data_IF_067367106865
#
_entry.id   IF_067367106865
#
_cell.length_a   1.000
_cell.length_b   1.000
_cell.length_c   1.000
_cell.angle_alpha   90.00
_cell.angle_beta   90.00
_cell.angle_gamma   90.00
#
_symmetry.space_group_name_H-M   'P 1'
#
loop_
_entity.id
_entity.type
_entity.pdbx_description
1 polymer ?
#
# COMPACT_ATOMS: atom_id res chain seq x y z
N UNK A 1 -8.61 -24.55 -61.24
CA UNK A 1 -8.71 -25.20 -60.10
C UNK A 1 -7.84 -24.79 -59.08
N UNK A 2 -8.01 -23.36 -58.16
CA UNK A 2 -6.97 -23.03 -57.62
C UNK A 2 -7.21 -22.60 -55.57
N UNK A 3 -6.77 -24.25 -55.15
CA UNK A 3 -6.79 -23.71 -53.59
C UNK A 3 -5.48 -24.93 -53.17
N UNK A 4 -4.40 -24.42 -53.03
CA UNK A 4 -3.54 -24.55 -51.20
C UNK A 4 -4.19 -24.57 -50.35
N UNK A 5 -4.89 -25.46 -49.46
CA UNK A 5 -5.05 -24.76 -47.90
C UNK A 5 -3.96 -24.71 -47.03
N UNK A 6 -4.87 -23.70 -45.95
CA UNK A 6 -3.90 -22.66 -44.65
C UNK A 6 -3.33 -24.01 -44.31
N UNK A 7 -2.13 -23.94 -43.48
CA UNK A 7 -1.55 -24.73 -42.88
C UNK A 7 -1.88 -23.96 -41.25
N UNK A 8 -2.46 -23.77 -40.56
CA UNK A 8 -2.88 -23.17 -39.23
C UNK A 8 -1.72 -23.67 -38.34
N UNK A 9 -0.60 -23.00 -38.35
CA UNK A 9 0.32 -23.09 -37.30
C UNK A 9 -0.17 -22.62 -36.07
N UNK A 10 -1.08 -23.48 -35.06
CA UNK A 10 -0.72 -22.68 -34.08
C UNK A 10 0.18 -22.66 -33.19
N UNK A 11 1.30 -21.63 -32.52
CA UNK A 11 1.85 -21.34 -31.76
C UNK A 11 1.40 -21.27 -30.08
N UNK A 12 1.31 -22.26 -29.18
CA UNK A 12 1.12 -21.81 -28.12
C UNK A 12 2.29 -20.93 -27.27
N UNK A 13 2.50 -19.86 -27.23
CA UNK A 13 3.10 -19.20 -26.32
C UNK A 13 2.95 -19.40 -24.76
N UNK A 14 3.71 -20.56 -24.53
CA UNK A 14 3.84 -20.90 -22.84
C UNK A 14 4.22 -19.92 -22.33
N UNK A 15 3.31 -18.75 -21.06
CA UNK A 15 3.43 -17.70 -20.69
C UNK A 15 4.01 -18.50 -19.07
N UNK A 16 5.22 -18.79 -19.07
CA UNK A 16 6.48 -19.33 -17.56
C UNK A 16 5.89 -17.56 -16.54
N UNK A 17 4.84 -17.72 -15.53
CA UNK A 17 4.70 -16.61 -14.88
C UNK A 17 6.10 -17.24 -14.05
N UNK A 18 7.20 -16.46 -13.70
CA UNK A 18 7.99 -16.49 -13.07
C UNK A 18 7.59 -15.51 -11.67
N UNK A 19 6.94 -16.45 -11.09
CA UNK A 19 7.17 -16.02 -9.51
C UNK A 19 8.41 -16.22 -8.46
N UNK A 20 9.02 -14.99 -8.93
CA UNK A 20 10.16 -14.31 -7.83
C UNK A 20 9.38 -14.72 -6.37
N UNK A 21 10.18 -15.33 -5.87
CA UNK A 21 10.01 -15.51 -4.45
C UNK A 21 10.15 -14.12 -3.68
N UNK A 22 9.27 -13.50 -2.98
CA UNK A 22 9.59 -12.02 -2.55
C UNK A 22 10.44 -12.27 -0.96
N UNK A 23 11.14 -12.46 -1.57
CA UNK A 23 12.72 -12.52 -0.36
C UNK A 23 12.27 -11.40 0.58
N UNK A 24 12.17 -11.39 1.14
CA UNK A 24 12.18 -9.65 1.97
C UNK A 24 13.68 -9.74 2.41
N UNK A 25 14.36 -9.08 1.88
CA UNK A 25 15.82 -8.90 2.44
C UNK A 25 15.66 -8.50 4.06
N UNK A 26 16.21 -8.50 4.71
CA UNK A 26 16.17 -7.88 6.06
C UNK A 26 16.72 -6.62 5.97
N UNK A 27 16.06 -5.08 6.52
CA UNK A 27 16.39 -4.07 6.14
C UNK A 27 17.84 -3.53 7.05
N UNK A 28 19.18 -3.27 6.73
CA UNK A 28 20.16 -2.74 7.05
C UNK A 28 20.00 -1.65 8.39
N UNK A 29 20.61 -1.53 9.43
CA UNK A 29 20.00 -0.01 10.29
C UNK A 29 20.66 1.08 9.27
N UNK A 30 22.21 0.50 8.45
CA UNK A 30 22.47 1.93 7.54
C UNK A 30 21.07 2.62 6.23
N UNK A 31 20.47 1.49 6.26
CA UNK A 31 19.21 1.28 5.05
C UNK A 31 18.21 2.25 5.76
N UNK A 32 18.12 1.90 7.14
CA UNK A 32 16.85 2.54 8.21
C UNK A 32 17.43 3.97 8.16
N UNK A 33 18.84 4.12 8.53
CA UNK A 33 19.48 5.71 8.55
C UNK A 33 18.83 6.36 7.96
N UNK A 34 19.40 6.22 6.58
CA UNK A 34 19.41 6.58 5.33
C UNK A 34 17.84 7.22 5.07
N UNK A 35 16.52 6.02 5.05
CA UNK A 35 15.62 6.64 5.01
C UNK A 35 15.08 7.80 5.66
N UNK A 36 15.42 7.46 7.11
CA UNK A 36 15.09 8.76 8.45
C UNK A 36 15.95 9.72 7.92
N UNK A 37 17.20 10.17 7.57
CA UNK A 37 17.79 11.15 6.93
C UNK A 37 17.14 12.12 5.46
N UNK A 38 16.90 11.17 4.84
CA UNK A 38 15.96 11.81 3.33
C UNK A 38 14.92 12.15 3.85
N UNK A 39 14.11 11.37 5.05
CA UNK A 39 12.79 12.32 5.42
C UNK A 39 12.91 13.64 6.35
N UNK A 40 13.93 13.71 6.38
CA UNK A 40 14.56 15.14 7.00
C UNK A 40 15.26 14.81 8.23
N UNK A 41 15.75 13.85 8.58
CA UNK A 41 15.88 13.22 10.21
C UNK A 41 15.05 13.80 11.23
N UNK A 42 13.96 13.96 11.10
CA UNK A 42 12.82 14.11 12.46
C UNK A 42 12.73 13.30 13.44
N UNK A 43 12.82 14.10 14.67
CA UNK A 43 12.59 13.28 16.25
C UNK A 43 11.84 13.14 16.25
N UNK A 44 11.15 11.68 16.79
CA UNK A 44 10.07 11.13 17.30
C UNK A 44 8.88 11.21 16.08
N UNK A 45 7.69 11.86 15.89
CA UNK A 45 6.77 11.27 15.62
C UNK A 45 6.71 12.56 13.80
N UNK A 46 6.42 12.02 12.83
CA UNK A 46 6.51 12.39 11.67
C UNK A 46 5.06 12.62 10.97
N UNK A 47 4.36 13.24 10.27
CA UNK A 47 3.06 12.97 9.77
C UNK A 47 3.61 12.74 8.09
N UNK A 48 2.88 12.08 7.65
CA UNK A 48 2.99 11.94 6.29
C UNK A 48 1.40 12.14 5.30
N UNK A 49 1.24 12.22 4.02
CA UNK A 49 -0.25 12.49 3.86
C UNK A 49 -1.05 11.02 4.19
N UNK A 50 -0.55 10.37 3.85
CA UNK A 50 -1.20 9.26 4.14
C UNK A 50 -1.03 7.90 5.69
N UNK A 51 -0.28 9.15 6.67
CA UNK A 51 -0.46 8.25 7.73
C UNK A 51 1.01 9.17 8.42
N UNK A 52 1.39 8.42 9.49
CA UNK A 52 2.74 8.73 10.91
C UNK A 52 3.33 7.77 10.78
N UNK A 53 4.89 8.17 10.68
CA UNK A 53 6.08 7.19 11.51
C UNK A 53 6.05 8.07 12.75
N UNK A 54 6.21 7.15 13.52
CA UNK A 54 7.25 7.39 15.21
C UNK A 54 8.50 6.45 14.62
N UNK A 55 9.42 7.31 14.39
CA UNK A 55 11.00 7.01 14.53
C UNK A 55 11.69 6.47 15.51
N UNK A 56 11.14 7.21 16.54
CA UNK A 56 11.71 6.41 18.36
C UNK A 56 11.28 5.41 18.46
N UNK A 57 9.50 5.26 18.42
CA UNK A 57 9.08 4.39 18.76
C UNK A 57 9.10 2.90 17.59
N UNK A 58 9.78 3.19 16.83
CA UNK A 58 9.92 2.33 15.11
C UNK A 58 8.37 1.92 15.07
N UNK A 59 7.34 2.30 15.09
CA UNK A 59 5.90 2.51 14.40
C UNK A 59 5.54 3.30 13.59
N UNK A 60 4.30 2.65 12.12
CA UNK A 60 3.80 3.27 11.32
C UNK A 60 2.07 3.29 11.37
N UNK A 61 1.25 4.66 11.62
CA UNK A 61 -0.03 4.35 11.90
C UNK A 61 -0.64 4.78 10.79
N UNK A 62 -1.83 4.32 10.41
CA UNK A 62 -2.77 4.88 9.21
C UNK A 62 -4.14 4.61 9.67
N UNK A 63 -4.95 5.03 9.20
CA UNK A 63 -6.66 5.04 8.98
C UNK A 63 -7.11 4.64 7.57
N UNK A 64 -8.31 3.17 7.94
CA UNK A 64 -8.32 3.16 6.68
C UNK A 64 -10.16 3.68 7.11
N UNK A 65 -10.99 3.89 6.24
CA UNK A 65 -11.99 4.88 6.19
C UNK A 65 -12.84 3.40 5.04
N UNK A 66 -14.34 3.78 5.85
CA UNK A 66 -15.22 2.53 4.54
C UNK A 66 -17.30 3.26 5.07
N UNK A 67 -17.41 3.65 3.57
CA UNK A 67 -18.46 4.26 4.15
C UNK A 67 -19.51 3.58 3.94
N UNK A 68 -20.63 3.53 5.33
CA UNK A 68 -21.86 3.02 5.72
C UNK A 68 -23.14 3.56 4.69
N UNK A 69 -23.32 3.00 3.65
CA UNK A 69 -24.53 3.58 2.83
C UNK A 69 -26.17 3.17 3.35
N UNK A 70 -25.91 2.51 4.29
CA UNK A 70 -27.38 2.22 5.19
C UNK A 70 -27.12 1.52 6.52
N UNK A 71 -27.91 1.61 7.14
CA UNK A 71 -27.69 1.26 8.62
C UNK A 71 -28.06 -0.46 9.01
N UNK A 72 -28.16 -1.45 7.67
CA UNK A 72 -28.10 -2.56 7.94
C UNK A 72 -27.17 -3.06 8.18
N UNK A 73 -26.91 -4.38 8.96
CA UNK A 73 -25.60 -5.18 9.19
C UNK A 73 -24.61 -6.12 7.99
N UNK A 74 -25.73 -6.29 6.89
CA UNK A 74 -24.50 -6.26 6.05
C UNK A 74 -24.05 -5.08 5.28
N UNK A 75 -24.44 -3.90 5.39
CA UNK A 75 -24.02 -2.26 4.84
C UNK A 75 -22.38 -2.15 5.93
N UNK A 76 -22.78 -2.45 6.93
CA UNK A 76 -21.64 -2.47 8.10
C UNK A 76 -20.39 -3.67 8.16
N UNK A 77 -20.98 -4.57 7.44
CA UNK A 77 -19.61 -5.70 7.28
C UNK A 77 -19.06 -5.12 6.06
N UNK A 78 -19.75 -4.79 4.99
CA UNK A 78 -19.68 -4.22 4.04
C UNK A 78 -18.13 -2.62 4.03
N UNK A 79 -18.53 -2.05 4.70
CA UNK A 79 -17.90 -0.67 5.50
C UNK A 79 -16.69 -1.03 6.08
N UNK A 80 -16.97 -2.15 6.69
CA UNK A 80 -15.52 -2.36 7.51
C UNK A 80 -14.47 -3.56 6.66
N UNK A 81 -14.69 -3.80 5.57
CA UNK A 81 -13.76 -4.40 4.63
C UNK A 81 -13.32 -3.36 3.62
N UNK A 82 -14.20 -2.49 3.14
CA UNK A 82 -13.70 -0.83 2.39
C UNK A 82 -12.49 -0.26 3.74
N UNK A 83 -13.04 -0.09 4.83
CA UNK A 83 -11.92 0.58 5.69
C UNK A 83 -10.65 -0.44 5.95
N UNK A 84 -10.48 -1.74 5.82
CA UNK A 84 -9.74 -2.40 6.11
C UNK A 84 -8.90 -2.44 4.60
N UNK A 85 -9.24 -2.20 3.32
CA UNK A 85 -9.10 -2.31 1.40
C UNK A 85 -8.37 -0.89 2.06
N UNK A 86 -8.81 0.28 1.89
CA UNK A 86 -8.36 1.54 2.53
C UNK A 86 -7.32 1.75 3.21
N UNK A 87 -7.26 0.71 4.56
CA UNK A 87 -6.02 1.20 5.46
C UNK A 87 -4.65 0.46 4.97
N UNK A 88 -5.05 -0.62 4.19
CA UNK A 88 -3.98 -1.39 3.56
C UNK A 88 -3.05 -0.79 2.14
N UNK A 89 -4.63 -0.17 1.53
CA UNK A 89 -4.38 0.86 0.13
C UNK A 89 -2.85 2.34 0.94
N UNK A 90 -3.86 3.11 2.21
CA UNK A 90 -2.52 3.69 2.42
C UNK A 90 -1.42 3.56 3.31
N UNK A 91 -1.15 2.01 4.05
CA UNK A 91 0.27 1.31 4.14
C UNK A 91 0.90 1.73 2.84
N UNK A 92 0.54 1.24 1.71
CA UNK A 92 1.41 1.17 0.47
C UNK A 92 1.78 1.97 0.37
N UNK A 93 1.00 3.37 0.14
CA UNK A 93 1.02 5.15 -0.09
C UNK A 93 2.06 5.64 0.73
N UNK A 94 2.13 5.54 2.33
CA UNK A 94 3.08 5.60 3.21
C UNK A 94 4.34 5.31 2.81
N UNK A 95 4.21 3.93 2.48
CA UNK A 95 5.96 3.43 2.51
C UNK A 95 6.33 4.21 0.96
N UNK A 96 5.38 4.22 -0.29
CA UNK A 96 5.84 4.89 -1.24
C UNK A 96 6.63 6.18 -1.12
N UNK A 97 5.77 6.97 -0.09
CA UNK A 97 6.02 8.37 0.55
C UNK A 97 7.16 7.98 1.33
N UNK A 98 7.25 7.69 2.34
CA UNK A 98 8.51 7.31 2.94
C UNK A 98 10.23 7.28 2.14
N UNK A 99 9.35 6.13 0.80
CA UNK A 99 10.72 5.63 0.40
C UNK A 99 11.28 6.58 -0.50
N UNK A 100 10.57 7.18 -1.39
CA UNK A 100 10.34 8.05 -2.37
C UNK A 100 9.97 9.55 -2.74
N UNK A 101 9.21 9.79 -1.20
CA UNK A 101 8.96 11.22 -1.79
C UNK A 101 7.80 11.00 -2.27
N UNK A 102 7.01 12.40 -2.38
CA UNK A 102 6.20 12.75 -3.40
C UNK A 102 6.22 14.00 -3.61
N UNK A 103 5.58 14.52 -4.37
CA UNK A 103 5.63 16.20 -5.46
C UNK A 103 4.83 16.65 -4.52
N UNK A 104 5.16 17.96 -4.66
CA UNK A 104 4.25 18.96 -3.59
C UNK A 104 2.75 18.62 -3.73
N UNK A 105 2.77 19.10 -4.98
CA UNK A 105 1.29 19.47 -6.11
C UNK A 105 0.75 17.45 -6.69
N UNK A 106 0.60 16.88 -5.99
CA UNK A 106 0.53 15.40 -6.44
C UNK A 106 -1.27 15.42 -6.68
N UNK A 107 -1.43 14.99 -8.05
CA UNK A 107 -2.69 15.10 -9.13
C UNK A 107 -3.21 13.49 -8.57
N UNK A 108 -2.55 12.61 -8.66
CA UNK A 108 -3.10 11.35 -8.71
C UNK A 108 -1.69 10.57 -8.29
N UNK A 109 -1.80 9.56 -7.68
CA UNK A 109 -0.60 7.98 -7.87
C UNK A 109 -1.60 6.62 -7.53
N UNK A 110 -1.56 6.11 -8.69
CA UNK A 110 -1.78 4.78 -8.68
C UNK A 110 -0.55 3.67 -8.74
N UNK A 111 -1.25 2.48 -7.43
CA UNK A 111 0.05 1.89 -6.72
C UNK A 111 -0.43 0.30 -6.72
N UNK A 112 0.13 -0.17 -7.14
CA UNK A 112 0.54 -1.88 -6.91
C UNK A 112 1.39 -2.58 -5.73
N UNK A 113 0.37 -3.14 -5.08
CA UNK A 113 1.68 -4.16 -3.94
C UNK A 113 1.00 -4.71 -3.03
N UNK A 114 2.07 -5.33 -2.24
CA UNK A 114 1.48 -6.59 -1.41
C UNK A 114 2.27 -5.42 0.17
N UNK A 115 0.68 -6.01 0.93
CA UNK A 115 0.89 -5.31 2.16
C UNK A 115 0.95 -6.44 3.26
N UNK A 116 1.63 -6.74 4.46
CA UNK A 116 1.42 -7.94 5.44
C UNK A 116 0.08 -7.30 5.69
N UNK A 117 -0.63 -8.49 6.58
CA UNK A 117 -1.73 -8.45 7.54
C UNK A 117 -1.86 -7.58 8.78
N UNK A 118 -2.64 -6.41 8.58
CA UNK A 118 -2.03 -5.25 9.85
C UNK A 118 -2.77 -5.81 11.17
N UNK A 119 -2.33 -5.33 11.88
CA UNK A 119 -3.28 -5.30 13.08
C UNK A 119 -3.97 -4.20 13.47
N UNK A 120 -5.29 -4.42 13.89
CA UNK A 120 -6.34 -3.41 13.73
C UNK A 120 -6.47 -2.91 15.68
N UNK A 121 -5.98 -1.81 15.43
CA UNK A 121 -5.89 -0.96 17.19
C UNK A 121 -7.33 -0.85 17.21
N UNK A 122 -8.02 -0.20 16.71
CA UNK A 122 -9.09 0.55 17.20
C UNK A 122 -10.56 0.56 15.69
N UNK A 123 -11.70 0.15 16.17
CA UNK A 123 -12.40 -0.03 15.12
C UNK A 123 -13.67 0.98 15.63
N UNK A 124 -14.40 2.14 14.95
CA UNK A 124 -15.29 3.32 15.19
C UNK A 124 -16.18 3.16 14.21
N UNK A 125 -17.30 3.36 14.90
CA UNK A 125 -18.30 3.58 13.70
C UNK A 125 -18.61 5.60 14.30
N UNK A 126 -17.87 6.48 12.84
CA UNK A 126 -18.60 8.03 13.40
C UNK A 126 -19.35 8.35 11.94
N UNK A 127 -20.87 8.94 12.39
CA UNK A 127 -21.76 8.98 11.29
C UNK A 127 -21.71 7.99 10.38
N UNK A 128 -21.70 7.96 9.41
CA UNK A 128 -22.10 7.27 7.91
C UNK A 128 -20.78 6.85 7.55
N UNK A 129 -19.64 6.87 8.39
CA UNK A 129 -18.25 6.18 8.01
C UNK A 129 -17.65 4.40 9.09
N UNK A 130 -16.82 3.93 8.33
CA UNK A 130 -16.71 2.89 9.62
C UNK A 130 -15.02 3.33 9.57
N UNK A 131 -14.11 3.60 10.30
CA UNK A 131 -12.98 4.40 10.64
C UNK A 131 -11.99 2.91 11.67
N UNK A 132 -11.30 2.58 10.86
CA UNK A 132 -10.64 1.68 11.73
C UNK A 132 -8.74 2.61 11.91
N UNK A 133 -7.79 2.41 12.71
CA UNK A 133 -6.67 2.40 13.23
C UNK A 133 -5.31 1.35 12.79
N UNK A 134 -4.94 1.67 12.22
CA UNK A 134 -4.03 0.58 12.23
C UNK A 134 -2.28 0.71 12.80
N UNK A 135 -1.92 -0.15 13.57
CA UNK A 135 -0.23 0.63 13.65
C UNK A 135 0.41 -0.90 13.00
N UNK A 136 1.81 -0.76 12.40
CA UNK A 136 2.59 -1.92 12.26
C UNK A 136 4.35 -1.05 12.64
N UNK A 137 5.32 -2.17 13.18
CA UNK A 137 6.21 -1.83 13.25
C UNK A 137 7.01 -1.65 11.70
N UNK A 138 7.40 -0.17 11.88
CA UNK A 138 8.76 0.53 10.71
C UNK A 138 9.18 -0.44 9.76
N UNK A 139 10.07 -1.59 10.60
CA UNK A 139 10.75 -2.34 10.00
C UNK A 139 9.90 -3.55 8.93
N UNK A 140 8.75 -3.74 9.77
CA UNK A 140 7.28 -4.95 8.93
C UNK A 140 7.04 -4.33 8.03
N UNK A 141 6.94 -3.06 7.71
CA UNK A 141 6.27 -1.71 6.97
C UNK A 141 7.68 -2.21 5.70
N UNK A 142 8.74 -1.81 5.93
CA UNK A 142 10.12 -1.85 5.22
C UNK A 142 9.95 -3.01 4.30
N UNK A 143 10.13 -4.17 5.44
CA UNK A 143 11.11 -4.94 4.73
C UNK A 143 9.74 -6.38 4.42
N UNK A 144 8.43 -6.61 4.20
CA UNK A 144 7.61 -7.27 4.07
C UNK A 144 6.75 -6.34 3.25
N UNK A 145 6.24 -5.50 3.03
CA UNK A 145 5.56 -5.07 2.01
C UNK A 145 6.27 -4.38 0.96
N UNK A 146 5.84 -4.37 -0.10
CA UNK A 146 6.11 -4.31 -1.97
C UNK A 146 5.45 -3.43 -2.60
N UNK A 147 6.05 -2.91 -2.97
CA UNK A 147 5.24 -2.08 -3.91
C UNK A 147 5.80 -2.91 -5.73
N UNK A 148 4.87 -3.30 -6.25
CA UNK A 148 5.14 -4.26 -7.63
C UNK A 148 5.21 -2.80 -8.60
N UNK A 149 4.35 -1.30 -9.03
CA UNK A 149 4.21 -0.70 -9.90
C UNK A 149 3.87 0.51 -8.97
N UNK A 150 4.20 1.72 -9.30
CA UNK A 150 3.45 2.86 -8.86
C UNK A 150 3.71 3.68 -10.44
N UNK A 151 2.10 4.99 -10.28
CA UNK A 151 2.34 5.66 -10.95
C UNK A 151 2.09 7.14 -10.66
N UNK A 152 2.87 8.17 -10.61
CA UNK A 152 2.91 9.27 -9.99
C UNK A 152 2.53 10.29 -11.11
N UNK A 153 1.34 11.37 -10.94
CA UNK A 153 1.26 12.87 -12.14
C UNK A 153 0.97 13.53 -11.10
N UNK A 154 1.86 14.76 -11.48
CA UNK A 154 2.10 15.62 -10.45
C UNK A 154 1.58 17.13 -11.33
N UNK A 155 0.52 18.02 -10.79
CA UNK A 155 -0.19 18.76 -11.38
C UNK A 155 0.80 20.10 -12.00
N UNK A 156 0.23 20.53 -12.91
CA UNK A 156 1.58 22.24 -13.32
C UNK A 156 1.28 23.03 -12.54
#
# INVERSE_FOLDING_TARGET
MNRPGFSLALVILLAASLSFPASSLAISRSDMETIWRNNGAVEGVQEFRFGYVDWIGSSVSVEGKGPIRNNSGPAKILAQKAAVTDGRRNLLLLLYEIRYGLPARLESIDISGKVVEPHIDSEMIIGDEYKISITLPLERLLEECVIFSATVRQGE
#
